data_IF_217435858184
#
_entry.id   IF_217435858184
#
_cell.length_a   1.000
_cell.length_b   1.000
_cell.length_c   1.000
_cell.angle_alpha   90.00
_cell.angle_beta   90.00
_cell.angle_gamma   90.00
#
_symmetry.space_group_name_H-M   'P 1'
#
loop_
_entity.id
_entity.type
_entity.pdbx_description
1 polymer ?
#
# COMPACT_ATOMS: atom_id res chain seq x y z
N UNK A 1 0.74 27.27 8.57
CA UNK A 1 0.84 25.98 8.19
C UNK A 1 -0.41 25.41 8.64
N UNK A 2 -1.08 24.64 7.91
CA UNK A 2 -2.15 24.16 7.67
C UNK A 2 -2.42 22.82 8.81
N UNK A 3 -2.98 22.85 9.40
CA UNK A 3 -2.84 21.56 10.42
C UNK A 3 -3.03 20.09 9.70
N UNK A 4 -2.40 19.55 9.98
CA UNK A 4 -2.12 17.99 8.74
C UNK A 4 -3.35 17.22 9.43
N UNK A 5 -3.31 17.28 11.07
CA UNK A 5 -4.82 16.52 10.97
C UNK A 5 -5.80 17.05 10.91
N UNK A 6 -6.42 18.22 10.70
CA UNK A 6 -7.00 19.26 9.72
C UNK A 6 -7.47 18.77 8.43
N UNK A 7 -6.66 18.66 7.76
CA UNK A 7 -6.64 18.22 6.38
C UNK A 7 -6.70 16.66 5.97
N UNK A 8 -6.72 15.41 7.31
CA UNK A 8 -6.76 14.20 6.89
C UNK A 8 -8.03 13.74 7.93
N UNK A 9 -8.76 14.66 8.27
CA UNK A 9 -10.41 14.71 9.21
C UNK A 9 -11.17 14.97 7.87
N UNK A 10 -10.96 16.65 7.30
CA UNK A 10 -12.24 17.34 5.80
C UNK A 10 -11.89 16.20 5.01
N UNK A 11 -10.84 15.53 4.71
CA UNK A 11 -10.93 14.78 3.54
C UNK A 11 -11.00 13.22 3.59
N UNK A 12 -10.89 12.60 5.04
CA UNK A 12 -11.88 12.11 5.34
C UNK A 12 -13.18 11.46 4.81
N UNK A 13 -13.33 12.12 4.83
CA UNK A 13 -15.75 12.25 4.59
C UNK A 13 -16.06 12.16 3.10
N UNK A 14 -14.81 12.26 2.04
CA UNK A 14 -14.94 11.77 0.62
C UNK A 14 -14.53 10.47 0.23
N UNK A 15 -15.62 9.85 0.89
CA UNK A 15 -16.22 8.22 0.25
C UNK A 15 -15.66 8.12 -1.15
N UNK A 16 -14.36 7.60 -1.39
CA UNK A 16 -14.15 7.20 -2.95
C UNK A 16 -15.39 6.27 -3.09
N UNK A 17 -15.39 6.29 -4.64
CA UNK A 17 -16.66 5.38 -4.94
C UNK A 17 -15.98 3.94 -5.62
N UNK A 18 -16.93 3.41 -4.99
CA UNK A 18 -16.20 2.11 -5.52
C UNK A 18 -16.67 1.70 -6.97
N UNK A 19 -15.49 1.07 -7.10
CA UNK A 19 -15.56 0.18 -8.81
C UNK A 19 -17.14 -0.62 -9.37
N UNK A 20 -17.61 -0.56 -10.65
CA UNK A 20 -18.57 -1.21 -11.13
C UNK A 20 -19.09 -2.27 -9.68
N UNK A 21 -19.96 -2.69 -9.47
CA UNK A 21 -20.14 -3.77 -9.11
C UNK A 21 -20.25 -4.94 -9.95
N UNK A 22 -18.61 -5.57 -9.63
CA UNK A 22 -18.35 -6.66 -10.27
C UNK A 22 -19.35 -8.37 -9.38
N UNK A 23 -19.59 -9.07 -10.06
CA UNK A 23 -20.61 -10.60 -10.04
C UNK A 23 -19.25 -11.86 -9.67
N UNK A 24 -19.52 -13.11 -8.76
CA UNK A 24 -18.84 -13.99 -8.70
C UNK A 24 -18.73 -14.64 -10.24
N UNK A 25 -19.93 -14.26 -11.20
CA UNK A 25 -19.99 -14.70 -12.72
C UNK A 25 -18.36 -14.22 -13.18
N UNK A 26 -18.47 -12.76 -12.98
CA UNK A 26 -17.33 -11.58 -13.39
C UNK A 26 -16.18 -12.36 -13.46
N UNK A 27 -15.98 -13.00 -12.23
CA UNK A 27 -14.69 -13.74 -11.87
C UNK A 27 -14.04 -15.13 -12.17
N UNK A 28 -15.70 -15.79 -12.63
CA UNK A 28 -15.62 -17.10 -13.29
C UNK A 28 -14.99 -17.24 -14.44
N UNK A 29 -14.95 -16.27 -15.22
CA UNK A 29 -15.51 -15.70 -16.77
C UNK A 29 -14.08 -15.43 -16.87
N UNK A 30 -12.58 -14.83 -16.01
CA UNK A 30 -11.95 -14.67 -15.87
C UNK A 30 -10.71 -15.47 -15.67
N UNK A 31 -11.18 -16.68 -14.85
CA UNK A 31 -10.25 -18.28 -14.68
C UNK A 31 -9.73 -18.40 -15.52
N UNK A 32 -8.00 -18.76 -15.59
CA UNK A 32 -7.51 -18.96 -16.98
C UNK A 32 -7.12 -20.43 -16.64
N UNK A 33 -6.89 -20.85 -15.32
CA UNK A 33 -7.19 -22.61 -14.86
C UNK A 33 -8.22 -23.15 -14.99
N UNK A 34 -8.54 -24.09 -15.03
CA UNK A 34 -9.56 -25.09 -15.01
C UNK A 34 -9.18 -25.52 -13.53
N UNK A 35 -10.57 -25.73 -12.80
CA UNK A 35 -10.52 -26.21 -11.72
C UNK A 35 -10.52 -27.66 -11.14
N UNK A 36 -9.47 -28.05 -10.77
CA UNK A 36 -9.01 -29.53 -10.57
C UNK A 36 -10.12 -30.29 -10.14
N UNK A 37 -10.84 -31.71 -11.13
CA UNK A 37 -11.84 -32.63 -10.59
C UNK A 37 -11.01 -32.90 -9.02
N UNK A 38 -12.15 -32.99 -8.28
CA UNK A 38 -12.05 -33.67 -6.69
C UNK A 38 -13.30 -32.95 -6.25
N UNK A 39 -14.11 -33.70 -4.93
CA UNK A 39 -14.64 -32.77 -4.28
C UNK A 39 -14.04 -31.81 -3.02
N UNK A 40 -12.92 -31.80 -2.50
CA UNK A 40 -12.40 -30.76 -1.70
C UNK A 40 -11.56 -29.40 -2.63
N UNK A 41 -11.51 -29.91 -4.11
CA UNK A 41 -11.55 -28.34 -4.93
C UNK A 41 -13.42 -27.80 -5.13
N UNK A 42 -13.62 -28.53 -5.38
CA UNK A 42 -15.50 -27.98 -5.47
C UNK A 42 -16.01 -27.36 -3.98
N UNK A 43 -15.61 -28.27 -2.96
CA UNK A 43 -15.94 -27.45 -1.43
C UNK A 43 -15.05 -26.40 -1.61
N UNK A 44 -13.99 -26.10 -1.90
CA UNK A 44 -13.16 -25.10 -1.50
C UNK A 44 -13.33 -24.24 -2.36
N UNK A 45 -13.49 -24.05 -3.40
CA UNK A 45 -14.06 -23.06 -4.10
C UNK A 45 -15.40 -22.32 -3.95
N UNK A 46 -16.12 -23.75 -3.83
CA UNK A 46 -17.81 -22.94 -3.80
C UNK A 46 -17.53 -22.04 -2.05
N UNK A 47 -16.82 -22.13 -1.17
CA UNK A 47 -16.64 -21.58 0.11
C UNK A 47 -15.57 -20.16 -0.14
N UNK A 48 -14.50 -20.60 -0.80
CA UNK A 48 -13.99 -19.02 -1.08
C UNK A 48 -14.72 -18.20 -2.11
N UNK A 49 -15.48 -18.75 -2.49
CA UNK A 49 -16.52 -17.51 -4.02
C UNK A 49 -17.49 -16.92 -2.97
N UNK A 50 -18.38 -17.64 -2.03
CA UNK A 50 -18.91 -17.40 -1.50
C UNK A 50 -18.44 -16.32 -0.39
N UNK A 51 -17.04 -16.41 0.09
CA UNK A 51 -16.77 -15.47 1.22
C UNK A 51 -16.36 -14.35 0.46
N UNK A 52 -15.74 -14.04 -0.91
CA UNK A 52 -15.65 -13.01 -1.39
C UNK A 52 -16.47 -12.37 -1.93
N UNK A 53 -17.68 -13.15 -2.28
CA UNK A 53 -18.71 -12.40 -2.54
C UNK A 53 -19.41 -11.04 -1.51
N UNK A 54 -19.32 -12.13 -0.22
CA UNK A 54 -19.93 -11.62 0.90
C UNK A 54 -18.96 -10.56 1.46
N UNK A 55 -18.27 -10.19 1.30
CA UNK A 55 -17.03 -9.20 1.60
C UNK A 55 -17.00 -8.81 0.75
N UNK A 56 -17.36 -8.36 -0.76
CA UNK A 56 -17.31 -7.58 -1.72
C UNK A 56 -16.10 -7.40 -2.53
N UNK A 57 -15.61 -8.13 -2.14
CA UNK A 57 -13.85 -8.37 -2.66
C UNK A 57 -13.97 -8.81 -4.23
N UNK A 58 -15.12 -8.91 -5.32
CA UNK A 58 -14.53 -9.29 -6.44
C UNK A 58 -13.99 -8.29 -7.20
N UNK A 59 -14.25 -6.67 -7.47
CA UNK A 59 -13.69 -5.66 -7.86
C UNK A 59 -12.16 -5.86 -7.84
N UNK A 60 -11.73 -5.90 -6.67
CA UNK A 60 -10.61 -5.79 -6.05
C UNK A 60 -9.71 -7.25 -6.97
N UNK A 61 -9.86 -8.40 -6.71
CA UNK A 61 -9.75 -9.49 -7.72
C UNK A 61 -9.42 -9.21 -9.29
N UNK A 62 -10.42 -8.76 -9.85
CA UNK A 62 -10.67 -8.36 -10.91
C UNK A 62 -9.62 -7.18 -11.89
N UNK A 63 -9.86 -6.06 -10.44
CA UNK A 63 -8.47 -5.47 -10.74
C UNK A 63 -6.92 -5.61 -11.10
N UNK A 64 -6.64 -6.95 -9.89
CA UNK A 64 -5.45 -7.58 -9.67
C UNK A 64 -5.28 -8.11 -11.48
N UNK A 65 -6.20 -8.56 -11.88
CA UNK A 65 -6.49 -9.55 -13.33
C UNK A 65 -5.86 -8.37 -13.87
N UNK A 66 -7.23 -7.19 -14.15
CA UNK A 66 -6.20 -6.53 -15.09
C UNK A 66 -5.09 -5.76 -15.16
N UNK A 67 -4.33 -5.87 -14.10
CA UNK A 67 -2.84 -5.29 -13.86
C UNK A 67 -2.42 -6.54 -14.28
N UNK A 68 -2.48 -7.90 -14.35
CA UNK A 68 -1.55 -8.82 -15.09
C UNK A 68 -1.94 -8.75 -16.50
N UNK A 69 -3.28 -8.81 -17.08
CA UNK A 69 -3.13 -8.65 -18.23
C UNK A 69 -2.86 -7.72 -19.59
N UNK A 70 -2.30 -6.00 -18.97
CA UNK A 70 -1.85 -4.80 -18.82
C UNK A 70 -0.19 -5.22 -19.28
N UNK A 71 -0.23 -6.34 -18.67
CA UNK A 71 1.40 -6.31 -17.95
C UNK A 71 1.79 -7.69 -18.13
N UNK A 72 1.27 -8.91 -19.00
CA UNK A 72 1.20 -10.24 -19.82
C UNK A 72 2.39 -10.60 -20.01
N UNK A 73 3.45 -9.93 -20.53
CA UNK A 73 4.76 -10.13 -21.27
C UNK A 73 5.79 -9.65 -20.19
N UNK A 74 5.19 -9.60 -18.62
CA UNK A 74 6.46 -9.02 -17.15
C UNK A 74 6.15 -10.18 -16.69
N UNK A 75 6.83 -11.28 -16.01
CA UNK A 75 6.83 -12.59 -15.00
C UNK A 75 6.45 -11.80 -13.70
N UNK A 76 5.33 -12.58 -13.10
CA UNK A 76 5.43 -11.68 -11.74
C UNK A 76 5.07 -13.07 -10.81
N UNK A 77 5.42 -12.77 -9.77
CA UNK A 77 5.24 -13.84 -8.41
C UNK A 77 4.38 -12.95 -7.46
N UNK A 78 3.51 -13.66 -6.79
CA UNK A 78 2.72 -13.12 -6.00
C UNK A 78 2.89 -13.93 -4.51
N UNK A 79 3.17 -12.92 -3.84
CA UNK A 79 3.57 -12.86 -2.56
C UNK A 79 2.70 -12.70 -1.20
N UNK A 80 2.90 -13.16 0.30
CA UNK A 80 1.88 -12.69 1.00
C UNK A 80 0.70 -14.01 1.11
N UNK A 81 -0.34 -13.51 1.44
CA UNK A 81 -1.52 -14.34 1.76
C UNK A 81 -2.38 -14.80 0.19
N UNK A 82 -2.13 -14.34 -0.95
CA UNK A 82 -3.03 -14.75 -2.24
C UNK A 82 -2.68 -16.24 -2.43
N UNK A 83 -1.40 -16.35 -1.91
CA UNK A 83 -1.22 -18.06 -2.33
C UNK A 83 -2.27 -18.95 -1.70
N UNK A 84 -2.90 -18.60 -0.43
CA UNK A 84 -3.71 -19.04 0.06
C UNK A 84 -5.12 -19.95 -0.78
N UNK A 85 -5.17 -19.15 -1.49
CA UNK A 85 -6.43 -18.74 -1.77
C UNK A 85 -6.59 -19.78 -3.45
N UNK A 86 -7.33 -20.43 -3.54
CA UNK A 86 -7.60 -21.05 -5.12
C UNK A 86 -8.34 -20.00 -6.12
N UNK A 87 -9.10 -19.26 -5.46
CA UNK A 87 -9.38 -18.27 -6.69
C UNK A 87 -8.45 -17.55 -7.02
N UNK A 88 -7.60 -17.07 -6.55
CA UNK A 88 -5.83 -16.26 -6.78
C UNK A 88 -5.64 -17.20 -7.82
N UNK A 89 -5.37 -18.59 -7.66
CA UNK A 89 -4.85 -19.45 -8.74
C UNK A 89 -5.18 -19.34 -9.51
N UNK A 90 -6.71 -20.04 -9.42
CA UNK A 90 -7.48 -20.08 -10.97
C UNK A 90 -7.85 -18.45 -11.92
N UNK A 91 -7.72 -17.60 -11.48
CA UNK A 91 -7.44 -16.16 -12.02
C UNK A 91 -6.26 -15.96 -12.57
N UNK A 92 -4.98 -16.72 -11.90
CA UNK A 92 -3.76 -16.66 -12.51
C UNK A 92 -3.09 -15.47 -11.38
N UNK A 93 -3.60 -14.88 -10.56
CA UNK A 93 -3.07 -13.89 -9.78
C UNK A 93 -1.86 -14.40 -8.81
N UNK A 94 -2.17 -15.59 -8.28
CA UNK A 94 -1.35 -16.70 -7.56
C UNK A 94 -0.55 -17.84 -8.61
N UNK A 95 0.61 -18.08 -8.60
CA UNK A 95 1.21 -19.14 -8.83
C UNK A 95 0.92 -20.70 -8.58
N UNK A 96 0.65 -20.75 -7.41
CA UNK A 96 0.53 -21.74 -6.19
C UNK A 96 -0.85 -22.33 -5.86
N UNK A 97 -1.13 -23.62 -6.21
CA UNK A 97 -2.11 -24.08 -5.97
C UNK A 97 -2.04 -24.55 -4.87
N UNK A 98 -3.00 -24.21 -3.74
CA UNK A 98 -2.85 -23.76 -2.09
C UNK A 98 -3.33 -25.63 -1.78
N UNK A 99 -3.98 -26.01 -2.77
CA UNK A 99 -4.37 -27.45 -2.11
C UNK A 99 -3.48 -28.37 -2.11
N UNK A 100 -2.52 -28.45 -3.46
CA UNK A 100 -1.41 -29.35 -3.39
C UNK A 100 -0.60 -29.02 -2.26
N UNK A 101 -0.49 -27.72 -1.52
CA UNK A 101 0.00 -27.90 -0.41
C UNK A 101 0.00 -27.12 0.84
N UNK A 102 -1.04 -28.08 0.94
CA UNK A 102 -2.26 -27.81 2.29
C UNK A 102 -2.17 -26.55 2.60
N UNK A 103 -2.58 -25.36 2.21
CA UNK A 103 -2.13 -24.05 2.54
C UNK A 103 -3.62 -23.53 2.72
N UNK A 104 -3.93 -23.01 4.27
CA UNK A 104 -5.26 -23.16 4.24
C UNK A 104 -5.91 -21.52 3.93
N UNK A 105 -6.95 -21.64 3.84
CA UNK A 105 -7.55 -19.98 3.05
C UNK A 105 -7.51 -18.97 4.00
N UNK A 106 -8.17 -19.46 5.31
CA UNK A 106 -7.79 -18.80 6.47
C UNK A 106 -7.21 -17.41 6.53
N UNK A 107 -5.77 -17.67 5.95
CA UNK A 107 -4.35 -17.02 5.54
C UNK A 107 -5.07 -15.40 4.85
N UNK A 108 -5.04 -16.00 3.87
CA UNK A 108 -6.23 -15.11 2.98
C UNK A 108 -7.15 -14.13 3.46
N UNK A 109 -8.67 -15.40 4.05
CA UNK A 109 -10.03 -14.57 3.96
C UNK A 109 -10.16 -15.25 5.05
N UNK A 110 -11.16 -14.86 6.03
CA UNK A 110 -12.08 -15.26 6.87
C UNK A 110 -12.95 -14.55 7.60
N UNK A 111 -14.01 -14.87 8.10
CA UNK A 111 -14.77 -14.59 8.70
C UNK A 111 -14.56 -13.27 9.85
N UNK A 112 -13.87 -13.79 10.81
CA UNK A 112 -13.45 -12.76 12.09
C UNK A 112 -12.57 -11.61 11.34
N UNK A 113 -11.72 -11.49 10.42
CA UNK A 113 -11.24 -10.35 9.74
C UNK A 113 -11.60 -9.52 9.13
N UNK A 114 -11.51 -7.82 9.94
CA UNK A 114 -12.41 -6.97 9.04
C UNK A 114 -11.32 -6.52 8.37
N UNK A 115 -9.79 -6.32 7.82
CA UNK A 115 -8.78 -6.11 7.25
C UNK A 115 -8.82 -6.97 6.03
N UNK A 116 -9.31 -5.81 4.92
CA UNK A 116 -9.04 -6.20 3.68
C UNK A 116 -7.89 -7.22 3.56
N UNK A 117 -7.75 -8.32 2.22
CA UNK A 117 -6.32 -8.59 2.26
C UNK A 117 -5.68 -8.13 1.40
N UNK A 118 -3.95 -8.02 1.94
CA UNK A 118 -3.07 -7.54 0.56
C UNK A 118 -3.14 -8.84 -0.77
N UNK A 119 -3.16 -7.84 -1.82
CA UNK A 119 -2.49 -8.49 -3.31
C UNK A 119 -1.22 -7.67 -3.20
N UNK A 120 -0.21 -8.71 -3.11
CA UNK A 120 1.34 -8.19 -3.50
C UNK A 120 1.56 -8.67 -4.67
N UNK A 121 1.76 -8.01 -5.87
CA UNK A 121 2.86 -8.32 -6.99
C UNK A 121 3.98 -8.28 -7.38
N UNK A 122 4.99 -8.61 -7.18
CA UNK A 122 6.24 -8.88 -7.03
C UNK A 122 6.81 -8.88 -8.59
N UNK A 123 7.24 -8.01 -9.48
CA UNK A 123 7.99 -8.24 -10.76
C UNK A 123 8.93 -7.79 -10.79
N UNK A 124 10.06 -7.73 -11.64
CA UNK A 124 11.51 -7.96 -12.05
C UNK A 124 11.79 -6.68 -11.54
N UNK A 125 12.28 -6.12 -11.06
CA UNK A 125 13.55 -4.92 -10.71
C UNK A 125 13.17 -3.63 -11.45
N UNK A 126 14.11 -4.02 -12.99
CA UNK A 126 14.28 -3.77 -14.04
C UNK A 126 12.99 -3.14 -14.90
N UNK A 127 12.26 -3.97 -14.68
CA UNK A 127 10.66 -3.46 -15.36
C UNK A 127 9.70 -2.66 -14.41
N UNK A 128 9.58 -2.68 -13.49
CA UNK A 128 8.91 -1.97 -12.23
C UNK A 128 8.06 -0.79 -12.68
N UNK A 129 9.28 0.03 -13.48
CA UNK A 129 8.76 1.47 -13.50
C UNK A 129 7.78 1.20 -15.43
N UNK A 130 8.25 0.16 -15.34
CA UNK A 130 7.77 0.24 -17.23
C UNK A 130 5.91 -0.47 -16.05
N UNK A 131 5.72 -1.15 -15.58
CA UNK A 131 4.70 -1.61 -14.78
C UNK A 131 3.91 -0.40 -14.47
N UNK A 132 4.26 0.66 -13.74
CA UNK A 132 3.80 2.05 -13.24
C UNK A 132 3.57 3.04 -14.97
N UNK A 133 4.13 2.63 -15.30
CA UNK A 133 4.03 3.38 -16.86
C UNK A 133 2.57 2.55 -17.64
N UNK A 134 2.19 1.22 -17.57
CA UNK A 134 1.24 0.73 -17.94
C UNK A 134 -0.02 1.33 -16.85
N UNK A 135 0.14 1.04 -15.93
CA UNK A 135 -1.04 1.44 -15.18
C UNK A 135 -1.49 2.93 -15.43
N UNK A 136 -0.61 4.02 -15.93
CA UNK A 136 -0.85 5.15 -15.99
C UNK A 136 -1.52 5.68 -17.35
N UNK A 137 -1.12 4.99 -18.22
CA UNK A 137 -1.12 4.66 -19.54
C UNK A 137 -2.93 4.40 -20.27
N UNK A 138 -3.57 3.12 -19.22
CA UNK A 138 -4.81 2.36 -18.98
C UNK A 138 -5.23 3.02 -18.04
N UNK A 139 -4.90 3.47 -17.04
CA UNK A 139 -5.84 4.48 -16.27
C UNK A 139 -5.66 5.80 -15.95
N UNK A 140 -5.61 6.49 -16.60
CA UNK A 140 -4.93 7.61 -16.93
C UNK A 140 -5.88 8.82 -15.40
N UNK A 141 -5.19 9.73 -14.87
CA UNK A 141 -5.54 9.95 -13.44
C UNK A 141 -6.61 9.40 -12.87
N UNK A 142 -6.46 8.17 -13.19
CA UNK A 142 -7.30 7.20 -11.67
C UNK A 142 -6.64 6.13 -11.22
N UNK A 143 -5.31 6.54 -11.12
CA UNK A 143 -4.11 5.50 -9.92
C UNK A 143 -3.33 6.90 -9.46
N UNK A 144 -3.35 6.06 -8.08
CA UNK A 144 -2.30 7.30 -7.37
C UNK A 144 -1.78 6.09 -6.80
N UNK A 145 -0.34 6.40 -6.17
CA UNK A 145 0.84 5.70 -4.79
C UNK A 145 0.57 6.40 -4.04
N UNK A 146 0.39 5.77 -2.80
CA UNK A 146 0.14 6.08 -1.64
C UNK A 146 1.07 6.44 -0.59
N UNK A 147 1.20 7.11 0.57
CA UNK A 147 2.22 7.57 0.87
C UNK A 147 2.38 6.89 2.03
N UNK A 148 3.79 6.71 2.92
CA UNK A 148 3.96 6.54 4.20
C UNK A 148 4.10 8.07 5.09
N UNK A 149 3.32 8.38 6.05
CA UNK A 149 3.58 8.76 6.77
C UNK A 149 4.52 9.08 7.99
N UNK A 150 5.78 9.98 7.62
CA UNK A 150 6.97 9.92 8.83
C UNK A 150 7.32 11.05 9.67
N UNK A 151 7.41 10.34 10.68
CA UNK A 151 7.76 11.06 12.13
C UNK A 151 8.56 11.26 12.93
N UNK A 152 8.67 12.15 13.65
CA UNK A 152 10.27 13.05 14.02
C UNK A 152 10.47 11.29 15.09
N UNK A 153 11.28 10.57 15.03
CA UNK A 153 12.09 9.74 15.76
C UNK A 153 13.23 10.10 16.69
N UNK A 154 13.37 9.86 18.20
CA UNK A 154 14.41 10.24 18.65
C UNK A 154 15.43 10.68 18.27
N UNK A 155 15.97 9.84 17.95
CA UNK A 155 17.27 10.63 16.37
C UNK A 155 17.52 11.27 15.83
N UNK A 156 16.37 11.55 14.45
CA UNK A 156 16.39 12.04 13.56
C UNK A 156 15.45 13.76 14.27
N UNK A 157 14.70 13.40 15.31
CA UNK A 157 14.44 14.88 16.41
C UNK A 157 15.73 15.58 16.97
N UNK A 158 16.70 14.72 17.51
CA UNK A 158 17.59 15.14 18.03
C UNK A 158 18.87 15.84 16.74
N UNK A 159 18.90 15.31 15.71
CA UNK A 159 19.71 15.83 15.18
C UNK A 159 19.46 16.88 14.39
N UNK A 160 17.50 17.03 14.15
CA UNK A 160 17.19 18.56 13.44
C UNK A 160 17.01 19.84 14.65
N UNK A 161 17.22 19.16 16.36
CA UNK A 161 17.37 20.01 17.48
C UNK A 161 18.76 21.21 17.09
N UNK A 162 19.54 19.98 17.02
CA UNK A 162 21.17 20.22 16.76
C UNK A 162 20.98 21.14 15.83
N UNK A 163 20.45 21.16 14.48
CA UNK A 163 20.71 21.93 13.65
C UNK A 163 19.90 23.96 13.89
N UNK A 164 18.64 23.40 14.48
CA UNK A 164 17.99 24.39 14.98
C UNK A 164 18.95 25.81 15.56
N UNK A 165 19.93 24.85 16.81
CA UNK A 165 20.66 26.02 17.67
C UNK A 165 21.82 26.47 16.52
N UNK A 166 21.51 26.36 15.33
CA UNK A 166 22.75 27.07 14.41
C UNK A 166 24.00 26.04 13.65
N UNK A 167 23.62 24.96 14.36
CA UNK A 167 24.76 23.57 14.16
C UNK A 167 24.33 23.04 12.98
N UNK A 168 25.20 23.09 11.98
CA UNK A 168 25.06 22.28 10.55
C UNK A 168 25.90 21.69 10.01
N UNK A 169 26.80 21.29 11.17
CA UNK A 169 28.23 19.97 11.02
C UNK A 169 27.32 18.84 10.38
N UNK A 170 28.30 17.74 9.22
CA UNK A 170 27.83 16.77 9.53
C UNK A 170 28.35 15.74 10.97
N UNK A 171 27.13 15.17 12.14
CA UNK A 171 28.13 14.64 12.94
C UNK A 171 27.32 12.85 12.94
N UNK A 172 28.52 12.02 12.80
CA UNK A 172 28.26 10.78 13.04
C UNK A 172 27.26 10.13 13.77
N UNK A 173 26.82 8.81 12.95
CA UNK A 173 25.40 8.66 13.91
C UNK A 173 26.31 8.24 15.53
N UNK A 174 27.27 7.77 15.70
CA UNK A 174 27.75 7.34 16.88
C UNK A 174 27.96 8.11 17.69
N UNK A 175 27.99 9.17 17.31
CA UNK A 175 29.38 10.16 17.97
C UNK A 175 27.94 11.50 18.54
N UNK A 176 26.93 11.46 18.25
CA UNK A 176 25.88 12.67 18.40
C UNK A 176 25.82 12.89 19.82
N UNK A 177 25.68 11.35 20.67
CA UNK A 177 25.59 12.05 21.67
C UNK A 177 26.39 12.62 22.95
N UNK A 178 27.76 11.92 22.10
CA UNK A 178 29.10 12.31 23.15
C UNK A 178 29.08 14.28 22.58
N UNK A 179 28.75 14.50 21.32
CA UNK A 179 28.73 15.54 20.45
C UNK A 179 27.64 16.80 21.38
N UNK A 180 26.83 16.43 21.65
CA UNK A 180 25.60 17.35 22.73
C UNK A 180 25.94 17.19 24.17
N UNK A 181 27.20 16.15 24.74
CA UNK A 181 27.56 16.25 25.82
C UNK A 181 28.56 17.45 26.13
N UNK A 182 29.41 17.65 24.66
CA UNK A 182 30.25 18.63 24.75
C UNK A 182 29.36 20.17 24.38
N UNK A 183 28.71 20.09 24.42
CA UNK A 183 27.74 21.87 23.90
C UNK A 183 27.96 22.20 25.45
N UNK A 184 27.88 23.64 25.64
CA UNK A 184 27.25 24.74 26.53
C UNK A 184 25.97 24.39 27.49
N UNK A 185 25.62 24.42 28.25
CA UNK A 185 24.36 23.89 29.47
C UNK A 185 23.24 24.79 28.36
N UNK A 186 23.36 25.73 28.15
CA UNK A 186 22.54 26.35 27.29
C UNK A 186 21.98 25.72 26.29
N UNK A 187 22.95 25.47 25.30
CA UNK A 187 22.90 25.02 24.32
C UNK A 187 22.42 23.71 23.90
N UNK A 188 22.87 22.57 25.37
CA UNK A 188 22.16 21.39 25.46
C UNK A 188 20.46 21.56 26.02
N UNK A 189 20.36 22.61 26.65
CA UNK A 189 18.97 22.79 27.24
C UNK A 189 17.73 23.22 25.93
N UNK A 190 18.72 23.59 24.88
CA UNK A 190 17.75 23.81 24.02
C UNK A 190 17.73 23.04 22.86
N UNK A 191 18.85 22.29 22.89
CA UNK A 191 18.43 21.14 21.88
C UNK A 191 17.67 20.20 22.65
N UNK A 192 17.79 19.62 23.86
CA UNK A 192 16.69 18.95 24.87
C UNK A 192 15.14 18.98 24.21
N UNK A 193 15.02 20.80 24.61
CA UNK A 193 13.56 21.10 24.55
C UNK A 193 13.26 21.10 22.90
N UNK A 194 14.00 21.46 22.13
CA UNK A 194 13.59 21.40 20.54
C UNK A 194 13.37 19.80 19.93
N UNK A 195 14.37 18.75 20.54
CA UNK A 195 14.03 17.71 20.31
C UNK A 195 12.71 17.05 20.79
N UNK A 196 12.51 17.69 21.92
CA UNK A 196 11.22 17.05 22.70
C UNK A 196 9.67 17.49 21.95
N UNK A 197 9.72 19.12 21.63
CA UNK A 197 9.26 19.69 20.55
C UNK A 197 8.52 19.18 19.56
N UNK A 198 9.64 18.17 18.72
CA UNK A 198 9.66 17.27 17.43
C UNK A 198 9.05 16.00 17.59
N UNK A 199 9.68 15.24 18.76
CA UNK A 199 9.22 13.60 19.07
C UNK A 199 7.87 13.24 19.11
N UNK A 200 7.35 13.12 17.63
CA UNK A 200 6.37 11.79 17.46
C UNK A 200 5.67 12.94 16.41
N UNK A 201 5.83 14.21 16.23
CA UNK A 201 5.03 15.23 15.32
C UNK A 201 6.01 14.72 14.25
N UNK A 202 4.47 15.15 12.98
CA UNK A 202 4.64 14.69 11.43
C UNK A 202 5.79 15.31 11.00
N UNK A 203 6.63 14.60 10.33
CA UNK A 203 8.08 15.49 9.42
C UNK A 203 7.86 15.37 8.24
N UNK A 204 7.11 14.32 7.25
CA UNK A 204 7.03 14.92 6.27
C UNK A 204 6.21 13.39 5.51
N UNK A 205 5.72 13.49 4.08
CA UNK A 205 5.01 11.96 3.27
C UNK A 205 6.61 11.96 2.65
N UNK A 206 6.53 10.51 2.79
CA UNK A 206 7.60 9.65 1.42
C UNK A 206 6.94 8.76 0.78
N UNK A 207 7.30 8.52 0.26
CA UNK A 207 6.93 7.50 -1.23
C UNK A 207 6.59 6.17 -0.81
N UNK A 208 5.55 5.69 -0.71
CA UNK A 208 5.30 3.93 -0.20
C UNK A 208 6.09 3.08 -1.48
N UNK A 209 6.95 1.60 -0.97
CA UNK A 209 7.40 0.90 -2.12
C UNK A 209 6.46 0.91 -3.24
N UNK A 210 5.53 0.50 -3.17
CA UNK A 210 4.76 -0.48 -4.62
C UNK A 210 3.43 -0.12 -4.19
N UNK A 211 2.50 0.66 -2.96
CA UNK A 211 1.48 0.57 -2.85
C UNK A 211 0.60 1.67 -3.68
N UNK A 212 -0.54 1.43 -4.65
CA UNK A 212 -1.34 1.89 -5.70
C UNK A 212 -2.88 1.75 -4.60
N UNK A 213 -3.63 2.58 -5.21
CA UNK A 213 -5.09 3.11 -5.39
C UNK A 213 -6.06 3.37 -6.35
N UNK A 214 -6.80 2.59 -6.96
CA UNK A 214 -7.60 3.17 -7.51
C UNK A 214 -8.84 4.18 -7.09
N UNK A 215 -9.05 5.10 -8.18
CA UNK A 215 -10.08 6.38 -8.00
C UNK A 215 -11.15 6.21 -9.06
N UNK A 216 -12.45 6.11 -9.29
CA UNK A 216 -13.04 5.70 -10.09
C UNK A 216 -13.59 6.83 -10.89
N UNK A 217 -13.59 8.30 -10.18
CA UNK A 217 -13.77 9.58 -10.64
C UNK A 217 -12.72 10.09 -10.73
N UNK A 218 -11.67 9.89 -10.65
CA UNK A 218 -10.18 10.42 -10.74
C UNK A 218 -9.80 10.69 -9.28
N UNK A 219 -8.13 11.02 -9.49
CA UNK A 219 -7.81 10.99 -8.27
C UNK A 219 -7.75 12.54 -8.23
N UNK A 220 -8.54 12.98 -6.60
CA UNK A 220 -9.15 14.62 -6.41
C UNK A 220 -7.63 15.19 -6.34
N UNK A 221 -7.32 16.57 -6.89
CA UNK A 221 -6.27 16.91 -6.59
C UNK A 221 -6.01 17.98 -5.18
N UNK A 222 -6.85 17.97 -4.23
CA UNK A 222 -6.59 17.72 -2.98
C UNK A 222 -5.99 17.00 -2.07
N UNK A 223 -5.81 15.94 -2.54
CA UNK A 223 -4.79 14.92 -1.64
C UNK A 223 -3.76 14.50 -2.43
N UNK A 224 -3.29 15.58 -3.90
CA UNK A 224 -2.13 14.76 -4.81
C UNK A 224 -1.47 16.07 -4.04
N UNK A 225 -0.24 15.26 -3.64
CA UNK A 225 1.16 15.91 -3.29
C UNK A 225 2.16 16.15 -4.41
N UNK A 226 2.15 17.40 -4.32
CA UNK A 226 3.20 18.31 -5.56
C UNK A 226 4.68 17.70 -5.40
N UNK A 227 4.73 16.42 -6.66
CA UNK A 227 6.34 15.66 -6.59
C UNK A 227 6.44 15.38 -7.93
N UNK A 228 7.36 15.25 -7.99
CA UNK A 228 7.95 14.65 -9.30
C UNK A 228 6.60 14.31 -10.47
N UNK A 229 6.57 14.83 -11.55
CA UNK A 229 5.28 14.70 -12.55
C UNK A 229 5.50 13.01 -13.62
N UNK A 230 6.67 12.27 -13.09
CA UNK A 230 7.13 11.57 -14.16
C UNK A 230 6.39 10.38 -14.34
N UNK A 231 5.61 9.85 -13.37
CA UNK A 231 4.40 9.02 -13.08
C UNK A 231 3.51 9.32 -12.22
N UNK A 232 2.52 8.09 -12.12
CA UNK A 232 1.34 7.69 -11.22
C UNK A 232 1.75 9.14 -9.99
N UNK A 233 0.94 10.10 -9.33
CA UNK A 233 0.33 10.81 -8.53
C UNK A 233 0.32 10.31 -7.40
N UNK A 234 1.61 10.91 -6.34
CA UNK A 234 1.64 10.44 -4.87
C UNK A 234 0.06 11.34 -4.20
N UNK A 235 -0.26 10.36 -3.24
CA UNK A 235 -1.05 10.82 -2.17
C UNK A 235 -1.28 11.35 -0.78
N UNK A 236 -1.51 11.85 -0.19
CA UNK A 236 -1.04 11.84 0.89
C UNK A 236 -1.47 10.67 2.32
N UNK A 237 -2.40 10.05 1.73
CA UNK A 237 -3.12 9.02 2.09
C UNK A 237 -2.05 7.74 2.58
N UNK A 238 -2.11 7.18 3.87
CA UNK A 238 -1.28 6.12 4.06
C UNK A 238 -2.04 4.99 3.99
N UNK A 239 -1.76 3.38 4.42
CA UNK A 239 -2.06 2.76 3.98
C UNK A 239 -3.36 2.14 5.12
N UNK A 240 -3.07 3.00 5.88
CA UNK A 240 -4.12 2.98 7.25
C UNK A 240 -5.30 4.02 6.88
N UNK A 241 -5.05 4.86 6.21
CA UNK A 241 -5.92 5.83 5.69
C UNK A 241 -6.64 4.91 4.70
N UNK A 242 -6.38 4.42 3.85
CA UNK A 242 -7.09 3.45 2.96
C UNK A 242 -7.41 2.69 3.42
N UNK A 243 -7.58 2.07 4.33
CA UNK A 243 -8.23 0.37 5.04
C UNK A 243 -9.45 1.27 6.16
N UNK A 244 -8.70 2.71 6.29
CA UNK A 244 -10.25 3.14 7.14
C UNK A 244 -11.30 3.31 6.26
N UNK A 245 -11.09 3.94 4.87
CA UNK A 245 -12.12 4.23 3.33
C UNK A 245 -12.73 2.83 3.45
N UNK A 246 -12.39 1.84 3.30
CA UNK A 246 -12.31 0.36 3.10
C UNK A 246 -11.99 0.04 1.16
N UNK A 247 -10.46 1.16 1.20
CA UNK A 247 -10.36 1.14 -0.44
C UNK A 247 -9.37 -0.07 -0.35
N UNK A 248 -9.22 -0.71 -1.53
CA UNK A 248 -8.13 -1.68 -2.21
C UNK A 248 -7.05 -1.45 -2.55
N UNK A 249 -5.51 -1.78 -1.65
CA UNK A 249 -4.38 -1.55 -2.31
C UNK A 249 -3.69 -2.72 -3.06
N UNK A 250 -3.37 -1.97 -3.71
CA UNK A 250 -2.40 -3.57 -4.49
C UNK A 250 -1.04 -2.82 -4.45
N UNK A 251 -0.33 -3.62 -3.79
CA UNK A 251 1.18 -3.49 -4.01
C UNK A 251 1.61 -4.08 -5.13
N UNK A 252 2.86 -3.30 -5.89
CA UNK A 252 2.98 -3.70 -6.98
C UNK A 252 4.65 -3.72 -6.47
N UNK A 253 5.50 -4.68 -5.91
CA UNK A 253 6.98 -4.94 -5.55
C UNK A 253 7.77 -5.27 -6.58
N UNK A 254 8.79 -5.59 -6.24
CA UNK A 254 10.56 -5.83 -6.85
C UNK A 254 11.26 -6.31 -5.68
#
# INVERSE_FOLDING_TARGET
>A
MINHLELTKETTEKKIKVDPVYTIEDIKNKFIYECPNGKEYIDRLKRELELINNKKLCGYLLRAVEILEITNYIPHVTRGSCGSSLVCYLLGISNVDPLMHDIKFERFLNDYRDNLPDIDLDFPHFLRDEVFLKLELNWPNQVARISNHVYWHEKSALREAIRKIGINKLIPKEEINMFVKKLSKDNRDKVEKYKNELIDTFRHYSLHCGGIVFFHDGVPDDIKLNGNKKTISQIIFDKNDIAKQQNFKIDILS
#
